data_IF_335291220837
#
_entry.id   IF_335291220837
#
_cell.length_a   1.000
_cell.length_b   1.000
_cell.length_c   1.000
_cell.angle_alpha   90.00
_cell.angle_beta   90.00
_cell.angle_gamma   90.00
#
_symmetry.space_group_name_H-M   'P 1'
#
loop_
_entity.id
_entity.type
_entity.pdbx_description
1 polymer ?
#
# COMPACT_ATOMS: atom_id res chain seq x y z
N UNK A 1 -12.85 -30.33 13.00
CA UNK A 1 -12.39 -29.68 12.07
C UNK A 1 -13.57 -29.38 10.44
N UNK A 2 -14.14 -28.07 11.30
CA UNK A 2 -14.70 -27.79 10.32
C UNK A 2 -14.20 -27.14 9.11
N UNK A 3 -14.49 -27.83 7.87
CA UNK A 3 -14.22 -27.38 6.49
C UNK A 3 -15.29 -26.37 5.68
N UNK A 4 -15.83 -25.65 6.99
CA UNK A 4 -16.33 -24.34 5.83
C UNK A 4 -16.06 -24.32 5.00
N UNK A 5 -15.79 -24.12 3.68
CA UNK A 5 -15.80 -23.37 2.17
C UNK A 5 -16.30 -21.77 2.85
N UNK A 6 -14.92 -21.08 3.02
CA UNK A 6 -15.58 -19.60 3.02
C UNK A 6 -15.96 -19.16 1.61
N UNK A 7 -17.07 -19.15 2.25
CA UNK A 7 -17.65 -18.32 0.60
C UNK A 7 -17.16 -16.82 0.50
N UNK A 8 -16.00 -16.33 -0.09
CA UNK A 8 -15.35 -15.16 0.00
C UNK A 8 -16.56 -14.79 -1.26
N UNK A 9 -17.04 -13.67 -0.54
CA UNK A 9 -18.05 -12.86 -1.50
C UNK A 9 -17.20 -11.02 -2.06
N UNK A 10 -17.72 -10.68 -2.93
CA UNK A 10 -17.27 -9.85 -3.16
C UNK A 10 -17.69 -8.39 -2.55
N UNK A 11 -16.47 -7.41 -2.55
CA UNK A 11 -16.36 -6.46 -1.65
C UNK A 11 -15.78 -6.47 -0.53
N UNK A 12 -15.36 -8.18 -0.35
CA UNK A 12 -14.59 -8.31 1.26
C UNK A 12 -13.59 -8.05 1.64
N UNK A 13 -12.91 -7.04 0.81
CA UNK A 13 -11.96 -6.15 0.95
C UNK A 13 -11.81 -5.11 0.66
N UNK A 14 -11.87 -3.99 1.40
CA UNK A 14 -12.26 -2.40 0.61
C UNK A 14 -10.87 -2.04 1.53
N UNK A 15 -10.05 -0.99 0.24
CA UNK A 15 -8.67 -0.44 0.35
C UNK A 15 -8.92 1.30 0.28
N UNK A 16 -8.14 2.03 1.01
CA UNK A 16 -8.39 3.95 0.33
C UNK A 16 -6.81 3.92 0.51
N UNK A 17 -7.16 5.08 -0.29
CA UNK A 17 -5.81 5.45 -0.76
C UNK A 17 -5.57 6.53 -1.68
N UNK A 18 -4.63 6.83 -2.29
CA UNK A 18 -3.82 7.62 -3.25
C UNK A 18 -3.82 7.24 -4.61
N UNK A 19 -5.12 7.25 -5.67
CA UNK A 19 -4.51 6.43 -6.92
C UNK A 19 -4.04 7.78 -7.78
N UNK A 20 -2.20 7.24 -8.43
CA UNK A 20 -1.05 7.93 -8.85
C UNK A 20 -1.17 7.34 -10.23
N UNK A 21 -1.72 7.54 -11.68
CA UNK A 21 -0.76 7.38 -12.27
C UNK A 21 0.95 7.89 -12.23
N UNK A 22 1.58 6.62 -12.47
CA UNK A 22 2.91 6.59 -12.57
C UNK A 22 3.54 6.93 -14.03
N UNK A 23 3.96 7.92 -14.11
CA UNK A 23 5.17 8.61 -15.49
C UNK A 23 6.39 8.18 -15.54
N UNK A 24 6.63 6.45 -15.50
CA UNK A 24 8.03 5.76 -15.76
C UNK A 24 8.56 6.32 -16.84
N UNK A 25 10.06 6.69 -17.00
CA UNK A 25 11.26 6.82 -17.41
C UNK A 25 12.37 6.33 -17.21
N UNK A 26 13.21 5.48 -18.13
CA UNK A 26 14.91 5.72 -18.15
C UNK A 26 15.34 7.15 -18.04
N UNK A 27 16.41 7.21 -16.97
CA UNK A 27 16.69 8.68 -17.23
C UNK A 27 18.44 9.07 -16.48
N UNK A 28 19.02 10.00 -16.60
CA UNK A 28 20.29 10.16 -16.05
C UNK A 28 20.34 10.98 -14.90
N UNK A 29 21.40 10.70 -14.57
CA UNK A 29 22.05 11.66 -12.98
C UNK A 29 21.91 12.67 -13.15
N UNK A 30 21.86 13.52 -14.32
CA UNK A 30 22.06 14.95 -14.37
C UNK A 30 20.48 15.22 -13.91
N UNK A 31 19.42 14.46 -15.09
CA UNK A 31 18.31 14.48 -14.48
C UNK A 31 17.61 15.14 -12.95
N UNK A 32 18.08 14.18 -12.42
CA UNK A 32 18.01 13.84 -10.59
C UNK A 32 18.76 15.16 -10.44
N UNK A 33 19.55 15.30 -10.97
CA UNK A 33 20.38 16.60 -9.62
C UNK A 33 19.79 17.92 -10.26
N UNK A 34 19.28 17.85 -12.04
CA UNK A 34 18.81 19.31 -12.29
C UNK A 34 17.45 19.57 -11.26
N UNK A 35 16.43 18.29 -11.02
CA UNK A 35 15.44 18.71 -10.08
C UNK A 35 15.59 18.48 -8.38
N UNK A 36 16.90 18.31 -8.13
CA UNK A 36 17.10 18.07 -6.37
C UNK A 36 16.39 16.76 -6.02
N UNK A 37 16.53 15.80 -6.72
CA UNK A 37 16.32 14.55 -6.33
C UNK A 37 17.63 13.55 -6.19
N UNK A 38 17.80 12.59 -5.30
CA UNK A 38 18.33 11.76 -4.92
C UNK A 38 17.51 10.50 -5.47
N UNK A 39 19.31 9.29 -5.77
CA UNK A 39 18.75 8.06 -5.94
C UNK A 39 17.86 7.22 -4.90
N UNK A 40 16.92 6.56 -4.87
CA UNK A 40 15.67 5.96 -3.73
C UNK A 40 15.07 6.69 -3.16
N UNK A 41 15.23 8.04 -3.43
CA UNK A 41 14.10 8.77 -2.76
C UNK A 41 12.35 8.83 -3.08
N UNK A 42 12.03 9.16 -2.01
CA UNK A 42 10.50 9.23 -2.18
C UNK A 42 9.74 10.42 -1.91
N UNK A 43 9.91 11.51 -2.65
CA UNK A 43 9.30 12.58 -2.27
C UNK A 43 7.96 12.78 -2.42
N UNK A 44 7.08 14.08 -1.78
CA UNK A 44 6.05 14.91 -2.47
C UNK A 44 6.64 15.77 -3.53
N UNK A 45 5.72 16.23 -4.72
CA UNK A 45 6.55 17.34 -5.74
C UNK A 45 5.99 18.74 -4.77
N UNK A 46 7.01 19.86 -5.15
CA UNK A 46 6.80 21.11 -5.35
C UNK A 46 6.95 21.46 -6.30
N UNK A 47 6.36 23.34 -6.62
CA UNK A 47 6.52 24.11 -7.87
C UNK A 47 7.32 23.87 -8.57
N UNK A 48 8.38 23.52 -8.22
CA UNK A 48 10.08 23.27 -8.74
C UNK A 48 9.82 22.12 -9.26
N UNK A 49 9.15 20.85 -9.26
CA UNK A 49 9.18 19.48 -9.89
C UNK A 49 8.22 19.50 -10.50
N UNK A 50 7.20 20.47 -10.74
CA UNK A 50 6.19 20.21 -11.75
C UNK A 50 6.05 20.20 -13.46
N UNK A 51 7.92 21.39 -14.04
CA UNK A 51 8.11 20.61 -15.25
C UNK A 51 8.52 19.57 -15.48
N UNK A 52 9.05 19.01 -14.51
CA UNK A 52 9.47 17.31 -14.37
C UNK A 52 8.80 16.68 -15.27
N UNK A 53 7.10 16.65 -14.89
CA UNK A 53 6.05 15.49 -15.61
C UNK A 53 6.43 15.97 -17.25
N UNK A 54 6.32 16.83 -17.46
CA UNK A 54 6.16 17.26 -19.04
C UNK A 54 7.41 16.92 -19.64
N UNK A 55 8.70 16.97 -19.03
CA UNK A 55 9.87 16.59 -19.45
C UNK A 55 10.41 15.08 -19.42
N UNK A 56 9.70 14.65 -18.69
CA UNK A 56 9.66 12.59 -18.82
C UNK A 56 8.60 12.35 -20.11
N UNK A 57 7.38 12.93 -20.37
CA UNK A 57 6.79 12.41 -21.23
C UNK A 57 7.47 13.43 -22.66
N UNK A 58 7.64 14.34 -22.70
CA UNK A 58 8.67 14.86 -23.93
C UNK A 58 10.11 14.50 -24.34
N UNK A 59 10.42 14.21 -23.91
CA UNK A 59 11.70 13.85 -23.95
C UNK A 59 12.55 12.72 -23.76
N UNK A 60 12.06 11.58 -22.91
CA UNK A 60 12.02 10.39 -22.50
C UNK A 60 10.94 9.29 -22.32
N UNK A 61 10.92 8.63 -23.43
CA UNK A 61 9.62 7.67 -23.91
C UNK A 61 8.96 6.80 -22.64
N UNK A 62 8.30 7.81 -21.75
CA UNK A 62 7.78 7.70 -20.67
C UNK A 62 6.85 6.61 -20.75
N UNK A 63 6.78 5.80 -19.79
CA UNK A 63 5.43 4.46 -19.63
C UNK A 63 4.38 5.12 -18.58
N UNK A 64 3.36 4.71 -19.19
CA UNK A 64 2.03 5.40 -17.88
C UNK A 64 1.47 3.83 -17.35
N UNK A 65 1.82 3.88 -16.38
CA UNK A 65 1.51 2.72 -15.39
C UNK A 65 0.82 2.82 -14.25
N UNK A 66 -0.43 2.15 -14.16
CA UNK A 66 -1.48 2.10 -13.01
C UNK A 66 -0.62 2.64 -11.46
N UNK A 67 -0.42 3.07 -10.90
CA UNK A 67 0.10 3.53 -9.40
C UNK A 67 -0.59 3.55 -8.56
N UNK A 68 -0.17 4.26 -7.04
CA UNK A 68 -0.77 4.55 -5.96
C UNK A 68 -1.10 3.51 -4.85
N UNK A 69 0.18 3.21 -3.81
CA UNK A 69 0.60 1.85 -3.21
C UNK A 69 -0.75 1.01 -2.54
N UNK A 70 -2.29 1.56 -2.41
CA UNK A 70 -3.39 0.84 -1.60
C UNK A 70 -3.68 0.16 -3.22
N UNK A 71 -3.78 0.56 -4.30
CA UNK A 71 -4.29 0.37 -5.35
C UNK A 71 -3.62 -0.85 -6.07
N UNK A 72 -2.33 -0.52 -5.93
CA UNK A 72 -1.38 -2.04 -6.15
C UNK A 72 -1.33 -2.87 -5.27
N UNK A 73 -1.64 -2.59 -3.83
CA UNK A 73 -1.63 -4.11 -2.81
C UNK A 73 -3.21 -4.63 -3.15
N UNK A 74 -3.96 -3.56 -3.64
CA UNK A 74 -5.50 -4.72 -4.20
C UNK A 74 -5.56 -5.09 -5.60
N UNK A 75 -4.60 -4.65 -6.56
CA UNK A 75 -4.50 -5.66 -7.62
C UNK A 75 -3.88 -6.45 -7.44
N UNK A 76 -2.41 -6.87 -6.85
CA UNK A 76 -1.62 -8.17 -6.34
C UNK A 76 -2.52 -8.97 -5.29
N UNK A 77 -3.62 -8.17 -4.62
CA UNK A 77 -3.99 -9.55 -3.89
C UNK A 77 -5.41 -10.08 -4.85
N UNK A 78 -5.99 -9.23 -6.01
CA UNK A 78 -6.75 -9.74 -6.77
C UNK A 78 -6.41 -10.85 -7.86
N UNK A 79 -5.03 -10.83 -7.90
CA UNK A 79 -4.13 -11.87 -9.10
C UNK A 79 -3.79 -12.68 -8.51
N UNK A 80 -3.74 -12.86 -6.99
CA UNK A 80 -3.88 -13.83 -6.04
C UNK A 80 -4.52 -14.97 -6.11
N UNK A 81 -5.79 -13.94 -6.10
CA UNK A 81 -7.14 -14.16 -5.46
C UNK A 81 -7.94 -15.21 -6.69
N UNK A 82 -7.58 -14.48 -7.82
CA UNK A 82 -8.13 -15.19 -8.77
C UNK A 82 -9.53 -15.38 -9.45
N UNK A 83 -10.43 -14.15 -8.38
CA UNK A 83 -12.04 -14.42 -8.31
C UNK A 83 -11.91 -12.65 -8.66
N UNK A 84 -12.52 -12.13 -9.56
CA UNK A 84 -12.91 -10.84 -9.89
C UNK A 84 -13.69 -10.08 -8.84
N UNK A 85 -13.46 -8.79 -8.29
CA UNK A 85 -14.34 -8.13 -7.39
C UNK A 85 -14.58 -8.14 -6.11
N UNK A 86 -13.41 -9.17 -5.32
CA UNK A 86 -13.41 -9.36 -4.20
C UNK A 86 -12.75 -8.11 -3.26
N UNK A 87 -11.80 -7.00 -4.03
CA UNK A 87 -11.56 -5.94 -3.57
C UNK A 87 -12.35 -4.54 -4.59
N UNK A 88 -12.63 -3.88 -3.34
CA UNK A 88 -13.35 -2.36 -3.83
C UNK A 88 -12.36 -1.68 -3.56
N UNK A 89 -12.05 -0.20 -3.94
CA UNK A 89 -10.99 0.57 -3.52
C UNK A 89 -11.93 2.28 -3.97
N UNK A 90 -11.31 2.95 -2.92
CA UNK A 90 -11.83 4.12 -2.45
C UNK A 90 -10.46 5.17 -3.04
N UNK A 91 -10.82 5.93 -3.60
CA UNK A 91 -9.61 7.18 -4.03
C UNK A 91 -10.20 8.45 -4.42
N UNK A 92 -9.49 9.53 -5.15
CA UNK A 92 -9.85 10.72 -5.64
C UNK A 92 -9.25 10.82 -6.61
N UNK A 93 -9.81 10.95 -7.79
CA UNK A 93 -9.14 11.44 -9.23
C UNK A 93 -10.01 12.73 -9.49
N UNK A 94 -9.13 12.87 -11.13
CA UNK A 94 -9.58 14.28 -12.26
C UNK A 94 -10.55 13.10 -12.93
N UNK A 95 -11.33 14.26 -13.54
CA UNK A 95 -12.25 14.59 -14.59
C UNK A 95 -11.31 14.37 -15.84
N UNK A 96 -10.93 13.58 -16.10
CA UNK A 96 -9.69 13.40 -16.90
C UNK A 96 -9.46 11.82 -17.71
N UNK A 97 -8.38 11.83 -18.50
CA UNK A 97 -8.27 10.82 -19.62
C UNK A 97 -7.38 10.06 -18.33
N UNK A 98 -6.03 10.03 -17.27
CA UNK A 98 -5.72 9.75 -16.47
C UNK A 98 -6.81 8.85 -15.33
N UNK A 99 -7.61 9.24 -15.31
CA UNK A 99 -8.62 8.92 -14.31
C UNK A 99 -9.08 7.59 -15.13
N UNK A 100 -9.71 7.94 -16.38
CA UNK A 100 -9.84 6.57 -17.24
C UNK A 100 -8.85 5.46 -16.89
N UNK A 101 -7.26 6.08 -17.48
CA UNK A 101 -6.47 5.00 -17.46
C UNK A 101 -6.40 3.89 -16.20
N UNK A 102 -6.30 5.02 -15.06
CA UNK A 102 -6.55 4.02 -13.84
C UNK A 102 -7.94 3.42 -13.63
N UNK A 103 -8.72 3.43 -13.75
CA UNK A 103 -10.04 2.89 -13.75
C UNK A 103 -9.79 1.92 -14.71
N UNK A 104 -9.61 1.24 -15.98
CA UNK A 104 -9.48 0.69 -16.36
C UNK A 104 -8.45 -0.23 -16.30
N UNK A 105 -7.47 -0.07 -15.93
CA UNK A 105 -6.22 -0.81 -15.33
C UNK A 105 -6.57 -1.62 -14.20
N UNK A 106 -7.38 -1.16 -13.02
CA UNK A 106 -7.49 -1.28 -11.65
C UNK A 106 -9.11 -2.73 -11.70
N UNK A 107 -9.69 -2.09 -13.05
CA UNK A 107 -10.59 -2.83 -13.20
C UNK A 107 -10.51 -4.19 -14.16
N UNK A 108 -9.66 -3.74 -14.92
CA UNK A 108 -9.02 -5.10 -15.88
C UNK A 108 -8.49 -6.31 -14.85
N UNK A 109 -7.11 -5.82 -14.13
CA UNK A 109 -6.93 -7.00 -12.54
C UNK A 109 -8.16 -7.14 -11.61
N UNK A 110 -9.17 -6.80 -11.85
CA UNK A 110 -10.71 -7.26 -11.38
C UNK A 110 -11.06 -6.42 -10.05
N UNK A 111 -10.56 -5.50 -9.69
CA UNK A 111 -10.86 -4.55 -8.47
C UNK A 111 -11.82 -3.75 -8.76
N UNK A 112 -12.55 -3.46 -8.00
CA UNK A 112 -13.89 -2.62 -8.51
C UNK A 112 -13.83 -1.19 -7.32
N UNK A 113 -13.12 -0.09 -8.59
CA UNK A 113 -12.94 0.85 -8.33
C UNK A 113 -14.64 2.09 -7.70
N UNK A 114 -14.44 3.08 -6.94
CA UNK A 114 -15.09 4.02 -6.56
C UNK A 114 -14.37 5.51 -6.21
N UNK A 115 -14.36 5.78 -7.09
CA UNK A 115 -14.07 7.03 -7.30
C UNK A 115 -14.21 8.14 -6.98
N UNK A 116 -13.92 9.20 -6.07
CA UNK A 116 -14.78 10.54 -6.10
C UNK A 116 -14.41 11.39 -7.20
N UNK A 117 -14.75 12.05 -7.52
CA UNK A 117 -14.13 12.20 -9.04
C UNK A 117 -14.00 14.25 -8.67
N UNK A 118 -13.12 14.46 -9.24
CA UNK A 118 -12.73 16.15 -9.03
C UNK A 118 -12.53 17.17 -10.08
N UNK A 119 -13.48 17.80 -10.45
CA UNK A 119 -13.67 18.45 -11.83
C UNK A 119 -12.92 19.35 -11.75
N UNK A 120 -12.37 19.92 -10.53
CA UNK A 120 -11.41 21.09 -10.66
C UNK A 120 -10.00 20.89 -10.50
N UNK A 121 -9.31 19.53 -10.46
CA UNK A 121 -8.14 19.18 -9.61
C UNK A 121 -7.81 17.70 -10.53
N UNK A 122 -6.76 17.98 -11.99
CA UNK A 122 -6.29 16.65 -12.51
C UNK A 122 -6.07 15.63 -11.54
N UNK A 123 -6.17 14.17 -12.29
CA UNK A 123 -5.68 13.02 -11.23
C UNK A 123 -4.15 13.57 -11.05
N UNK A 124 -4.04 12.83 -9.54
CA UNK A 124 -2.47 12.62 -9.42
C UNK A 124 -1.61 11.88 -10.55
N UNK A 125 -0.86 12.25 -10.18
CA UNK A 125 0.61 11.49 -11.23
C UNK A 125 1.79 11.24 -10.39
N UNK A 126 2.72 10.55 -10.37
CA UNK A 126 3.73 10.20 -9.55
C UNK A 126 5.10 10.24 -10.96
N UNK A 127 5.92 10.78 -10.77
CA UNK A 127 7.19 10.60 -11.89
C UNK A 127 8.30 9.50 -11.30
N UNK A 128 8.20 8.52 -11.88
CA UNK A 128 9.14 7.75 -11.57
C UNK A 128 10.37 7.30 -12.33
N UNK A 129 11.63 7.68 -12.03
CA UNK A 129 12.76 7.95 -12.14
C UNK A 129 13.81 6.61 -12.43
N UNK A 130 13.79 6.09 -13.62
CA UNK A 130 14.90 5.02 -13.14
C UNK A 130 16.22 5.17 -13.85
N UNK A 131 16.96 4.81 -12.48
CA UNK A 131 18.78 5.41 -12.92
C UNK A 131 19.47 3.98 -12.53
N UNK A 132 19.90 3.07 -13.94
CA UNK A 132 20.62 2.08 -13.94
C UNK A 132 19.17 1.16 -12.95
N UNK A 133 19.70 0.50 -11.45
CA UNK A 133 18.59 0.16 -10.76
C UNK A 133 18.47 0.94 -9.22
N UNK A 134 18.18 2.38 -9.49
CA UNK A 134 17.53 2.75 -8.30
C UNK A 134 16.34 3.57 -8.90
N UNK A 135 15.54 3.79 -7.97
CA UNK A 135 14.38 4.27 -8.32
C UNK A 135 14.06 5.39 -7.89
N UNK A 136 13.78 7.13 -7.66
CA UNK A 136 13.48 8.01 -7.56
C UNK A 136 11.73 7.95 -7.59
N UNK A 137 11.38 8.41 -6.66
CA UNK A 137 9.59 8.84 -6.80
C UNK A 137 9.60 9.84 -6.42
N UNK A 138 8.66 11.19 -7.49
CA UNK A 138 8.29 12.36 -6.98
C UNK A 138 6.75 12.52 -7.22
N UNK A 139 5.81 12.61 -6.43
CA UNK A 139 4.85 12.42 -6.15
C UNK A 139 3.73 13.74 -5.83
N UNK A 140 2.80 14.28 -7.42
CA UNK A 140 2.20 15.05 -7.27
C UNK A 140 0.59 14.67 -7.16
N UNK A 141 0.50 14.83 -5.64
CA UNK A 141 -1.18 13.90 -5.41
C UNK A 141 -2.24 14.84 -6.47
N UNK A 142 -2.02 16.10 -6.51
CA UNK A 142 -3.49 16.40 -7.25
C UNK A 142 -4.80 16.58 -6.76
N UNK A 143 -5.87 15.69 -8.01
CA UNK A 143 -6.53 15.44 -6.89
C UNK A 143 -6.98 14.56 -6.08
N UNK A 144 -5.86 13.37 -5.87
CA UNK A 144 -6.12 12.69 -4.53
C UNK A 144 -6.14 13.68 -2.95
N UNK A 145 -5.56 14.78 -3.23
CA UNK A 145 -5.59 15.69 -1.72
C UNK A 145 -6.68 15.66 -1.89
N UNK A 146 -8.09 15.67 -2.69
CA UNK A 146 -9.62 16.40 -2.83
C UNK A 146 -10.72 15.31 -1.89
N UNK A 147 -9.84 13.95 -1.80
CA UNK A 147 -11.02 13.30 -1.18
C UNK A 147 -11.32 13.53 0.42
N UNK A 148 -12.74 13.62 0.39
CA UNK A 148 -13.50 13.78 1.82
C UNK A 148 -14.10 12.64 1.97
N UNK A 149 -14.68 12.55 3.20
CA UNK A 149 -15.34 11.36 4.58
C UNK A 149 -16.47 11.74 3.59
N UNK A 150 -17.23 12.55 2.94
CA UNK A 150 -19.06 12.53 2.37
C UNK A 150 -18.43 11.48 1.39
N UNK A 151 -17.69 10.87 0.83
CA UNK A 151 -17.63 10.80 0.16
C UNK A 151 -17.92 8.71 0.25
N UNK A 152 -17.53 8.67 1.38
CA UNK A 152 -17.70 7.30 1.80
C UNK A 152 -19.37 7.49 2.01
N UNK A 153 -20.24 8.35 2.45
CA UNK A 153 -21.75 8.47 2.32
C UNK A 153 -22.26 8.40 1.61
N UNK A 154 -21.74 7.84 0.58
CA UNK A 154 -22.81 7.39 -0.93
C UNK A 154 -23.26 6.51 -0.56
N UNK A 155 -24.26 5.73 -1.25
CA UNK A 155 -24.98 4.44 -0.80
C UNK A 155 -24.30 3.20 -1.07
N UNK A 156 -23.04 3.44 -2.70
CA UNK A 156 -22.86 2.81 -3.31
C UNK A 156 -21.45 2.10 -2.56
N UNK A 157 -21.01 3.54 -1.84
CA UNK A 157 -19.87 3.08 -0.92
C UNK A 157 -20.04 2.64 0.56
N UNK A 158 -21.76 3.16 0.95
CA UNK A 158 -21.72 2.34 2.29
C UNK A 158 -21.81 1.35 2.21
N UNK A 159 -22.90 0.59 0.74
CA UNK A 159 -23.11 -1.03 0.91
C UNK A 159 -21.78 -1.42 0.68
N UNK A 160 -20.98 -1.00 0.38
CA UNK A 160 -19.18 -2.06 0.07
C UNK A 160 -18.55 -1.77 1.42
N UNK A 161 -18.82 -0.48 2.25
CA UNK A 161 -18.36 -0.77 3.34
C UNK A 161 -18.69 -1.74 4.35
N UNK A 162 -20.56 -1.65 4.29
CA UNK A 162 -21.08 -2.67 5.21
C UNK A 162 -20.80 -4.51 5.06
N UNK A 163 -20.58 -4.52 3.47
CA UNK A 163 -20.09 -5.50 2.68
C UNK A 163 -18.82 -6.32 2.88
N UNK A 164 -17.95 -5.34 3.39
CA UNK A 164 -16.42 -5.74 3.89
C UNK A 164 -16.57 -6.03 5.06
N UNK A 165 -15.29 -7.03 5.19
CA UNK A 165 -14.71 -7.77 6.38
C UNK A 165 -13.17 -7.53 6.43
N UNK A 166 -12.39 -7.04 5.48
CA UNK A 166 -11.26 -6.24 5.59
C UNK A 166 -11.03 -4.47 4.97
N UNK A 167 -10.64 -3.91 5.98
CA UNK A 167 -10.11 -2.56 5.90
C UNK A 167 -8.39 -2.48 5.44
N UNK A 168 -8.19 -1.88 4.46
CA UNK A 168 -6.71 -1.40 4.23
C UNK A 168 -6.19 0.02 3.38
N UNK A 169 -5.45 0.18 4.62
CA UNK A 169 -5.31 1.80 4.58
C UNK A 169 -3.37 2.33 4.16
N UNK A 170 -3.08 3.11 3.44
CA UNK A 170 -1.89 3.60 3.76
C UNK A 170 -1.48 4.46 4.39
N UNK A 171 -0.28 4.64 5.42
CA UNK A 171 0.08 5.89 6.18
C UNK A 171 0.55 7.05 5.27
N UNK A 172 0.42 7.16 3.93
CA UNK A 172 0.14 8.29 3.04
C UNK A 172 -0.81 8.57 2.56
N UNK A 173 -2.38 8.05 3.23
CA UNK A 173 -3.44 8.54 3.29
C UNK A 173 -3.60 9.49 4.51
N UNK A 174 -2.98 9.35 5.51
CA UNK A 174 -3.18 10.00 6.69
C UNK A 174 -2.66 11.68 6.43
N UNK A 175 -1.97 11.61 5.41
CA UNK A 175 -1.51 12.95 4.98
C UNK A 175 -2.69 13.59 4.34
N UNK A 176 -3.85 13.07 4.35
CA UNK A 176 -4.93 13.56 3.10
C UNK A 176 -6.47 13.47 4.25
N UNK A 177 -6.81 12.57 4.33
CA UNK A 177 -7.90 12.17 4.74
C UNK A 177 -8.18 11.10 6.23
N UNK A 178 -6.99 11.98 7.46
CA UNK A 178 -7.45 10.53 8.74
C UNK A 178 -8.82 10.51 9.37
N UNK A 179 -9.84 11.34 8.76
CA UNK A 179 -10.76 11.17 9.20
C UNK A 179 -11.38 9.94 8.65
N UNK A 180 -11.31 10.11 7.37
CA UNK A 180 -11.64 8.64 6.33
C UNK A 180 -11.17 7.53 6.60
N UNK A 181 -9.99 7.32 7.18
CA UNK A 181 -9.37 6.10 7.52
C UNK A 181 -10.09 5.90 9.15
N UNK A 182 -10.27 6.77 9.64
CA UNK A 182 -10.76 6.66 11.10
C UNK A 182 -12.19 6.13 11.02
N UNK A 183 -12.98 6.56 10.05
CA UNK A 183 -14.76 6.18 10.04
C UNK A 183 -14.68 4.85 9.97
N UNK A 184 -13.09 4.04 8.47
CA UNK A 184 -13.34 2.80 7.68
C UNK A 184 -13.06 2.12 9.62
N UNK A 185 -11.63 2.62 10.31
CA UNK A 185 -11.37 1.75 11.54
C UNK A 185 -12.27 1.45 12.40
N UNK A 186 -13.09 2.76 12.81
CA UNK A 186 -13.93 2.77 14.11
C UNK A 186 -15.09 1.65 13.70
N UNK A 187 -15.55 1.87 11.94
CA UNK A 187 -17.04 0.41 11.52
C UNK A 187 -15.99 -0.74 11.72
N UNK A 188 -14.80 -0.83 11.24
CA UNK A 188 -14.10 -2.25 11.87
C UNK A 188 -14.26 -2.98 12.55
N UNK A 189 -13.65 -1.80 13.71
CA UNK A 189 -13.60 -2.36 14.74
C UNK A 189 -15.30 -2.74 15.45
N UNK A 190 -16.25 -1.87 15.40
CA UNK A 190 -17.39 -1.87 15.51
C UNK A 190 -18.08 -3.60 15.22
N UNK A 191 -17.83 -4.31 14.17
CA UNK A 191 -18.44 -4.90 13.79
C UNK A 191 -17.29 -6.27 14.00
N UNK A 192 -16.57 -5.82 14.52
CA UNK A 192 -15.62 -6.76 14.76
C UNK A 192 -14.74 -7.59 13.18
N UNK A 193 -14.58 -6.73 12.28
CA UNK A 193 -13.48 -6.88 11.22
C UNK A 193 -12.58 -6.93 11.41
N UNK A 194 -11.70 -6.56 10.27
CA UNK A 194 -10.19 -6.57 10.77
C UNK A 194 -9.98 -4.91 10.45
N UNK A 195 -8.94 -4.21 10.59
CA UNK A 195 -8.67 -3.00 10.01
C UNK A 195 -6.92 -2.92 10.03
N UNK A 196 -6.29 -2.82 8.66
CA UNK A 196 -4.93 -3.39 8.53
C UNK A 196 -4.47 -1.27 7.91
N UNK A 197 -3.05 -1.58 8.05
CA UNK A 197 -2.61 -0.33 8.35
C UNK A 197 -1.28 -0.62 7.53
N UNK A 198 -0.51 0.26 6.88
CA UNK A 198 0.79 0.26 6.27
C UNK A 198 1.73 1.65 6.94
N UNK A 199 2.55 1.81 7.85
CA UNK A 199 3.49 2.73 7.83
C UNK A 199 3.57 3.61 6.61
N UNK A 200 4.17 2.90 5.46
CA UNK A 200 4.57 3.37 3.91
C UNK A 200 5.95 4.18 3.54
N UNK A 201 5.96 5.07 4.73
CA UNK A 201 7.36 6.14 4.70
C UNK A 201 7.58 6.66 6.07
N UNK A 202 9.08 7.11 6.36
CA UNK A 202 9.05 7.75 7.50
C UNK A 202 8.50 8.91 7.85
N UNK A 203 8.40 9.74 6.98
CA UNK A 203 7.83 11.00 6.72
C UNK A 203 6.18 10.74 7.35
N UNK A 204 5.79 9.98 7.31
CA UNK A 204 4.31 9.70 7.91
C UNK A 204 4.47 9.78 9.24
N UNK A 205 5.03 8.97 10.28
CA UNK A 205 5.58 8.91 11.12
C UNK A 205 6.10 10.10 11.96
N UNK A 206 6.81 11.11 11.46
CA UNK A 206 7.38 12.05 11.67
C UNK A 206 6.38 13.71 11.76
N UNK A 207 5.87 13.99 10.44
CA UNK A 207 4.83 14.76 9.86
C UNK A 207 3.37 14.68 10.86
N UNK A 208 3.05 13.34 10.63
CA UNK A 208 1.16 12.88 11.16
C UNK A 208 1.44 11.84 12.10
N UNK A 209 2.35 12.33 13.33
CA UNK A 209 2.46 11.66 14.44
C UNK A 209 0.71 11.74 15.35
N UNK A 210 0.23 12.57 15.27
CA UNK A 210 -1.12 12.89 16.04
C UNK A 210 -2.31 12.02 15.70
N UNK A 211 -2.95 12.14 13.99
CA UNK A 211 -3.19 11.57 13.38
C UNK A 211 -3.45 10.44 13.46
N UNK A 212 -2.14 9.67 13.18
CA UNK A 212 -1.84 8.01 13.71
C UNK A 212 -1.55 7.60 14.66
N UNK A 213 -1.06 8.27 15.76
CA UNK A 213 -1.32 8.13 17.08
C UNK A 213 -3.10 7.80 17.65
N UNK A 214 -4.04 8.39 16.74
CA UNK A 214 -5.46 8.75 17.10
C UNK A 214 -5.72 6.90 16.58
N UNK A 215 -5.42 6.56 15.12
CA UNK A 215 -5.87 5.82 14.24
C UNK A 215 -5.05 4.42 14.91
N UNK A 216 -3.96 4.15 15.06
CA UNK A 216 -3.05 3.51 15.76
C UNK A 216 -3.95 2.06 17.05
N UNK A 217 -4.75 2.58 17.82
CA UNK A 217 -5.37 2.14 18.54
C UNK A 217 -6.65 0.78 17.97
N UNK A 218 -6.68 1.52 16.73
CA UNK A 218 -7.71 0.47 16.05
C UNK A 218 -7.14 -0.41 15.20
N UNK A 219 -5.40 -0.35 14.73
CA UNK A 219 -4.76 -1.15 13.86
C UNK A 219 -4.81 -2.56 14.08
N UNK A 220 -5.28 -3.29 13.42
CA UNK A 220 -5.26 -5.02 13.53
C UNK A 220 -3.82 -5.66 13.57
N UNK A 221 -3.66 -5.10 12.21
CA UNK A 221 -2.35 -5.83 11.38
C UNK A 221 -1.82 -4.43 10.86
N UNK A 222 -0.51 -4.23 11.46
CA UNK A 222 0.55 -3.24 10.59
C UNK A 222 1.66 -3.57 9.79
N UNK A 223 1.66 -3.41 8.89
CA UNK A 223 2.80 -3.37 7.84
C UNK A 223 4.08 -1.91 7.91
N UNK A 224 5.34 -2.49 7.95
CA UNK A 224 6.38 -1.32 7.34
C UNK A 224 7.62 -2.35 7.41
N UNK A 225 8.40 -1.45 6.89
CA UNK A 225 10.10 -1.60 7.06
C UNK A 225 10.56 -1.24 7.84
N UNK A 226 11.83 -1.80 8.28
CA UNK A 226 13.29 -1.39 9.04
C UNK A 226 12.93 0.03 9.10
N UNK A 227 13.15 1.39 8.40
CA UNK A 227 13.39 2.24 8.07
C UNK A 227 11.97 3.06 8.84
N UNK A 228 11.11 2.47 7.91
CA UNK A 228 9.77 3.33 8.94
C UNK A 228 9.52 2.65 10.31
N UNK A 229 9.65 1.66 10.92
CA UNK A 229 9.54 0.92 12.06
C UNK A 229 10.81 2.26 13.05
N UNK A 230 12.11 2.06 12.92
CA UNK A 230 12.39 3.22 13.07
C UNK A 230 12.20 4.75 13.14
N UNK A 231 11.41 4.81 12.49
CA UNK A 231 10.81 6.30 12.44
C UNK A 231 9.78 6.43 13.44
N UNK A 232 9.19 5.66 13.19
CA UNK A 232 7.59 5.26 14.03
C UNK A 232 8.47 5.05 15.88
N UNK A 233 9.28 4.41 15.99
CA UNK A 233 9.86 4.58 17.89
C UNK A 233 10.44 5.86 17.93
N UNK A 234 11.57 6.07 16.89
CA UNK A 234 11.74 7.98 17.17
C UNK A 234 10.35 9.07 17.88
N UNK A 235 9.33 8.79 16.82
CA UNK A 235 7.93 9.81 16.69
C UNK A 235 7.01 9.54 18.19
N UNK A 236 7.33 8.11 18.54
CA UNK A 236 6.32 7.63 19.43
C UNK A 236 6.89 7.17 20.68
N UNK A 237 8.55 7.82 20.96
CA UNK A 237 8.94 7.12 22.19
C UNK A 237 9.32 5.67 22.59
N UNK A 238 9.53 5.17 21.44
CA UNK A 238 10.26 3.87 22.17
C UNK A 238 11.71 3.72 21.96
N UNK A 239 12.05 3.56 23.02
CA UNK A 239 13.59 3.40 23.41
C UNK A 239 14.07 2.64 22.90
N UNK A 240 13.38 1.65 21.96
CA UNK A 240 14.51 0.09 21.36
C UNK A 240 14.99 0.61 20.07
N UNK A 241 16.08 0.27 19.65
CA UNK A 241 16.80 0.34 18.30
C UNK A 241 16.75 -0.66 17.46
N UNK A 242 16.78 -1.88 18.38
CA UNK A 242 16.83 -3.03 17.05
C UNK A 242 15.36 -3.02 16.81
N UNK A 243 14.93 -3.72 15.20
CA UNK A 243 13.72 -4.16 14.50
C UNK A 243 12.95 -4.82 15.90
N UNK A 244 13.40 -5.51 15.72
CA UNK A 244 12.14 -6.75 16.50
C UNK A 244 11.54 -6.57 17.70
N UNK A 245 12.53 -5.88 18.33
CA UNK A 245 12.14 -5.20 19.87
C UNK A 245 11.27 -3.86 19.39
N UNK A 246 11.35 -3.23 18.33
CA UNK A 246 10.78 -2.13 17.93
C UNK A 246 9.19 -2.63 17.86
N UNK A 247 9.04 -3.88 17.05
CA UNK A 247 7.81 -4.24 16.67
C UNK A 247 7.12 -5.01 17.45
N UNK A 248 8.03 -5.48 18.66
CA UNK A 248 7.47 -6.17 19.71
C UNK A 248 6.91 -4.97 20.53
N UNK A 249 7.24 -4.17 20.44
CA UNK A 249 6.71 -2.87 21.48
C UNK A 249 5.76 -1.87 20.70
N UNK A 250 5.53 -2.09 19.40
CA UNK A 250 4.14 -1.12 18.47
C UNK A 250 2.96 -2.43 18.57
N UNK A 251 3.09 -4.17 18.65
CA UNK A 251 2.39 -5.04 18.38
C UNK A 251 1.54 -4.55 20.38
N UNK A 252 2.73 -4.15 21.05
CA UNK A 252 2.20 -4.08 22.49
C UNK A 252 1.45 -3.21 22.96
N UNK A 253 1.27 -2.09 21.61
CA UNK A 253 0.74 -0.39 22.30
C UNK A 253 -0.85 -0.73 22.34
N UNK A 254 -1.37 0.09 23.36
CA UNK A 254 -2.90 0.26 23.44
C UNK A 254 -4.04 -0.15 22.12
N UNK A 255 -4.84 -1.18 22.29
CA UNK A 255 -5.58 -1.27 21.25
C UNK A 255 -7.32 -1.57 21.95
N UNK A 256 -7.56 -0.89 20.67
CA UNK A 256 -9.62 -0.82 20.96
C UNK A 256 -9.99 -2.20 21.30
N UNK A 257 -9.98 -2.91 20.33
CA UNK A 257 -9.97 -4.74 20.52
C UNK A 257 -9.25 -4.97 21.20
N UNK A 258 -9.25 -5.31 22.12
CA UNK A 258 -8.17 -6.00 23.15
C UNK A 258 -8.34 -7.87 23.09
N UNK A 259 -9.38 -8.45 22.74
CA UNK A 259 -9.36 -9.81 22.16
C UNK A 259 -8.72 -10.00 20.99
N UNK A 260 -8.50 -9.18 20.69
CA UNK A 260 -7.33 -9.62 19.27
C UNK A 260 -6.26 -8.73 19.48
N UNK A 261 -5.09 -9.91 19.76
CA UNK A 261 -3.78 -9.13 19.54
C UNK A 261 -3.42 -8.14 18.32
N UNK A 262 -2.90 -6.99 18.40
CA UNK A 262 -1.78 -6.85 17.19
C UNK A 262 -0.78 -7.29 17.00
N UNK A 263 -1.09 -7.51 15.24
CA UNK A 263 -0.02 -8.28 14.08
C UNK A 263 0.90 -7.23 13.59
N UNK A 264 2.27 -6.80 13.86
CA UNK A 264 3.20 -6.61 13.07
C UNK A 264 4.28 -7.35 12.64
N UNK A 265 3.97 -6.97 11.48
CA UNK A 265 4.88 -7.44 9.88
C UNK A 265 6.11 -6.70 9.14
N UNK A 266 7.28 -6.67 9.91
CA UNK A 266 8.45 -6.04 9.31
C UNK A 266 9.34 -6.30 8.35
N UNK A 267 9.07 -5.73 7.10
CA UNK A 267 9.91 -6.49 5.67
C UNK A 267 11.29 -5.58 6.22
N UNK A 268 12.26 -6.09 5.40
CA UNK A 268 13.83 -5.88 5.64
C UNK A 268 14.77 -5.98 4.21
N UNK A 269 14.05 -5.64 3.25
CA UNK A 269 14.84 -6.00 2.25
C UNK A 269 15.17 -7.86 1.50
N UNK A 270 15.77 -7.87 1.20
CA UNK A 270 17.01 -9.70 1.61
C UNK A 270 16.52 -10.16 2.60
N UNK A 271 16.54 -9.48 4.09
CA UNK A 271 16.90 -9.97 5.36
C UNK A 271 15.25 -10.88 5.37
N UNK A 272 15.23 -11.63 6.58
CA UNK A 272 13.42 -12.38 7.33
C UNK A 272 12.69 -11.13 7.60
N UNK A 273 11.59 -11.09 7.04
CA UNK A 273 10.73 -10.65 7.67
C UNK A 273 10.24 -11.01 8.53
N UNK A 274 10.00 -10.14 9.63
CA UNK A 274 9.77 -10.34 10.91
C UNK A 274 8.00 -10.23 11.15
N UNK A 275 7.76 -11.41 11.64
CA UNK A 275 6.07 -11.35 12.18
C UNK A 275 5.95 -11.53 13.43
N UNK A 276 5.58 -10.64 14.21
CA UNK A 276 4.73 -10.48 15.21
C UNK A 276 3.20 -10.53 15.76
N UNK A 277 2.86 -11.71 16.90
CA UNK A 277 1.95 -11.77 17.18
C UNK A 277 1.53 -11.79 18.55
N UNK A 278 1.24 -10.76 18.87
CA UNK A 278 1.19 -10.59 20.79
C UNK A 278 2.45 -10.48 21.08
N UNK A 279 3.19 -11.69 21.78
CA UNK A 279 4.55 -11.68 22.05
C UNK A 279 5.44 -12.85 21.30
N UNK A 280 4.59 -13.26 20.73
CA UNK A 280 5.30 -14.90 19.75
C UNK A 280 6.52 -13.80 18.84
N UNK A 281 7.03 -13.97 18.45
CA UNK A 281 8.21 -13.34 17.10
C UNK A 281 8.61 -14.89 16.24
N UNK A 282 7.97 -14.31 14.84
CA UNK A 282 8.62 -15.86 14.02
C UNK A 282 9.57 -14.73 12.84
N UNK A 283 10.78 -15.44 12.18
CA UNK A 283 11.58 -14.74 11.54
C UNK A 283 11.12 -15.52 10.15
N UNK A 284 10.79 -14.94 9.32
CA UNK A 284 10.38 -15.68 8.25
C UNK A 284 11.52 -15.12 6.70
N UNK A 285 12.53 -16.98 6.38
CA UNK A 285 13.01 -16.27 4.89
C UNK A 285 12.85 -15.43 4.33
N UNK A 286 13.08 -14.92 3.29
CA UNK A 286 13.01 -14.23 1.78
C UNK A 286 13.88 -14.72 1.06
N UNK A 287 13.07 -15.18 -0.09
CA UNK A 287 13.34 -15.35 -1.47
C UNK A 287 14.38 -14.89 -1.76
N UNK A 288 15.97 -15.12 -1.82
CA UNK A 288 17.17 -14.14 -2.79
C UNK A 288 17.29 -14.23 -3.85
N UNK A 289 17.03 -12.71 -4.65
CA UNK A 289 17.27 -13.03 -6.13
C UNK A 289 18.43 -12.62 -6.08
N UNK A 290 18.93 -12.87 -7.32
CA UNK A 290 20.19 -12.03 -8.41
C UNK A 290 20.26 -10.55 -8.35
N UNK A 291 21.31 -9.68 -8.61
CA UNK A 291 21.15 -8.37 -9.02
C UNK A 291 20.41 -8.59 -10.49
N UNK A 292 20.89 -9.61 -11.17
CA UNK A 292 20.24 -9.80 -13.05
C UNK A 292 18.88 -9.69 -13.03
N UNK A 293 18.12 -10.55 -12.06
CA UNK A 293 17.17 -10.96 -12.03
C UNK A 293 16.27 -9.87 -11.45
N UNK A 294 16.46 -8.68 -10.57
CA UNK A 294 16.01 -7.29 -10.25
C UNK A 294 15.89 -6.66 -11.09
N UNK A 295 14.89 -6.10 -11.21
CA UNK A 295 14.27 -4.95 -12.64
C UNK A 295 13.97 -3.50 -12.04
N UNK A 296 13.09 -3.94 -11.11
CA UNK A 296 12.35 -2.53 -10.15
C UNK A 296 11.67 -2.60 -9.07
N UNK A 297 12.42 -2.37 -7.77
CA UNK A 297 12.36 -3.04 -6.66
C UNK A 297 10.83 -1.35 -6.00
N UNK A 298 10.41 -1.14 -7.11
CA UNK A 298 9.55 -0.18 -6.64
C UNK A 298 8.01 -0.95 -6.78
N UNK A 299 6.80 -0.66 -6.01
CA UNK A 299 6.17 -1.80 -5.39
C UNK A 299 5.99 -2.61 -4.77
N UNK A 300 7.52 -3.34 -4.14
CA UNK A 300 8.03 -4.75 -3.80
C UNK A 300 6.88 -4.42 -2.36
N UNK A 301 6.64 -3.57 -1.31
CA UNK A 301 5.65 -3.55 -0.37
C UNK A 301 4.47 -3.15 -0.24
N UNK A 302 4.32 -2.81 -1.62
CA UNK A 302 2.38 -2.93 -2.10
C UNK A 302 2.56 -4.24 -2.68
N UNK A 303 3.01 -5.05 -2.73
CA UNK A 303 2.88 -6.22 -3.43
C UNK A 303 3.06 -7.53 -2.61
N UNK A 304 3.63 -7.23 -1.60
CA UNK A 304 4.11 -7.61 -0.26
C UNK A 304 3.03 -7.82 0.49
N UNK A 305 2.01 -6.63 1.20
CA UNK A 305 0.84 -6.17 1.35
C UNK A 305 -0.36 -7.23 0.45
N UNK A 306 -0.21 -6.76 -0.75
CA UNK A 306 -1.57 -7.46 -1.68
C UNK A 306 -1.72 -9.21 -1.14
N UNK A 307 0.07 -9.71 -1.26
CA UNK A 307 -0.43 -11.21 -1.15
C UNK A 307 -0.68 -11.06 -0.02
N UNK A 308 0.14 -10.87 0.94
CA UNK A 308 -0.52 -11.14 2.53
C UNK A 308 -2.24 -10.81 2.67
N UNK A 309 -2.67 -9.87 2.32
CA UNK A 309 -3.77 -9.57 2.40
C UNK A 309 -4.59 -11.06 1.58
N UNK A 310 -4.21 -11.02 0.38
CA UNK A 310 -5.15 -12.50 -0.36
C UNK A 310 -5.06 -13.55 0.72
N UNK A 311 -4.36 -13.75 1.56
CA UNK A 311 -4.31 -15.20 2.13
C UNK A 311 -5.03 -14.86 3.43
N UNK A 312 -5.06 -13.30 4.12
CA UNK A 312 -5.86 -13.27 5.31
C UNK A 312 -7.58 -13.05 4.85
N UNK A 313 -7.86 -12.95 3.48
CA UNK A 313 -9.18 -12.90 2.99
C UNK A 313 -9.46 -14.47 3.04
N UNK A 314 -9.11 -15.42 2.81
CA UNK A 314 -8.85 -16.81 2.87
C UNK A 314 -8.52 -17.37 4.22
N UNK A 315 -8.81 -16.73 4.92
CA UNK A 315 -8.62 -16.81 6.65
C UNK A 315 -7.26 -18.07 7.04
N UNK A 316 -6.38 -17.66 6.34
CA UNK A 316 -4.92 -18.61 6.28
C UNK A 316 -4.17 -18.08 7.68
N UNK A 317 -3.34 -18.40 8.07
CA UNK A 317 -2.27 -18.65 8.92
C UNK A 317 -1.43 -17.08 8.70
N UNK A 318 -1.48 -16.21 9.59
CA UNK A 318 -0.47 -15.04 9.32
C UNK A 318 1.25 -15.63 8.44
N UNK A 319 1.59 -16.67 9.09
CA UNK A 319 2.50 -17.22 8.51
C UNK A 319 2.55 -17.64 6.72
N UNK A 320 1.52 -18.13 6.50
CA UNK A 320 1.37 -17.99 5.08
C UNK A 320 1.04 -17.02 4.43
N UNK A 321 0.43 -16.15 5.08
CA UNK A 321 0.00 -14.30 4.67
C UNK A 321 1.30 -14.01 4.48
N UNK A 322 2.90 -13.96 5.45
CA UNK A 322 3.94 -13.35 4.91
C UNK A 322 4.25 -14.08 3.82
N UNK A 323 4.17 -15.48 3.67
CA UNK A 323 4.63 -16.54 2.74
C UNK A 323 4.15 -16.26 1.13
N UNK A 324 3.28 -15.92 1.22
CA UNK A 324 2.46 -14.98 0.02
C UNK A 324 3.18 -13.92 -0.32
N UNK A 325 2.85 -12.56 0.86
CA UNK A 325 3.60 -11.49 0.67
C UNK A 325 5.31 -11.68 0.00
N UNK A 326 6.02 -12.44 0.47
CA UNK A 326 7.70 -12.53 -0.30
C UNK A 326 7.37 -13.15 -2.00
N UNK A 327 6.58 -14.22 -2.06
CA UNK A 327 5.90 -14.39 -3.09
C UNK A 327 5.63 -13.55 -4.38
N UNK A 328 4.46 -12.95 -3.76
CA UNK A 328 4.11 -11.58 -4.46
C UNK A 328 5.22 -10.18 -4.49
N UNK A 329 6.03 -10.02 -3.72
CA UNK A 329 7.08 -9.04 -3.77
C UNK A 329 8.18 -9.50 -4.55
N UNK A 330 8.72 -10.44 -4.57
CA UNK A 330 9.72 -11.28 -5.34
C UNK A 330 9.43 -11.12 -7.09
N UNK A 331 7.77 -11.90 -7.47
CA UNK A 331 7.02 -11.67 -8.27
C UNK A 331 7.24 -10.45 -8.84
N UNK A 332 7.04 -9.23 -8.36
CA UNK A 332 6.79 -7.98 -8.92
C UNK A 332 7.97 -7.42 -8.94
N UNK A 333 9.01 -7.62 -8.22
CA UNK A 333 10.71 -6.37 -8.48
C UNK A 333 11.37 -7.31 -9.96
N UNK A 334 10.43 -8.65 -10.32
CA UNK A 334 11.36 -8.69 -11.76
C UNK A 334 10.77 -8.21 -12.93
N UNK A 335 10.20 -7.48 -12.83
CA UNK A 335 9.33 -6.05 -14.10
C UNK A 335 9.40 -4.67 -12.92
N UNK A 336 9.26 -4.18 -14.62
CA UNK A 336 8.68 -2.41 -14.60
C UNK A 336 7.54 -2.48 -13.36
N UNK A 337 7.62 -1.41 -12.90
CA UNK A 337 6.62 -0.87 -11.86
C UNK A 337 5.73 -2.35 -10.72
N UNK A 338 4.52 -1.87 -10.54
CA UNK A 338 3.64 -2.76 -10.14
C UNK A 338 3.00 -3.54 -10.80
N UNK A 339 3.70 -4.42 -11.96
CA UNK A 339 2.50 -4.97 -12.81
C UNK A 339 3.03 -6.79 -13.07
N UNK A 340 2.47 -6.89 -13.24
CA UNK A 340 2.38 -8.76 -13.59
C UNK A 340 1.51 -9.12 -14.27
N UNK A 341 1.63 -10.68 -15.16
CA UNK A 341 1.00 -11.36 -16.47
C UNK A 341 0.77 -12.98 -15.90
N UNK A 342 -0.23 -13.23 -16.51
CA UNK A 342 -0.86 -14.85 -16.31
C UNK A 342 -1.61 -15.20 -15.02
N UNK A 343 -1.62 -15.96 -14.94
CA UNK A 343 -2.10 -16.45 -13.23
C UNK A 343 -1.31 -16.56 -11.84
N UNK A 344 -0.95 -16.20 -11.39
CA UNK A 344 -0.28 -16.70 -9.94
C UNK A 344 -0.01 -18.26 -9.86
N UNK A 345 0.91 -18.71 -9.42
CA UNK A 345 1.43 -19.91 -9.11
C UNK A 345 1.24 -19.92 -7.75
N UNK A 346 0.93 -19.15 -6.71
CA UNK A 346 1.52 -19.34 -5.31
C UNK A 346 0.40 -20.36 -5.02
N UNK A 347 1.47 -21.58 -4.34
CA UNK A 347 0.94 -22.47 -3.01
C UNK A 347 1.48 -22.73 -1.95
N UNK A 348 0.48 -22.61 -1.15
CA UNK A 348 0.69 -23.05 0.01
C UNK A 348 1.59 -24.03 0.77
N UNK A 349 2.69 -24.46 1.07
CA UNK A 349 3.76 -25.01 1.74
C UNK A 349 4.13 -25.21 2.81
#
# INVERSE_FOLDING_TARGET
MDNSCICVRDGVLVGIGNPLLDISAIVDEALLKKYGLQADDAIMAEDKHMPLYKELMEKYNAEFIAGGSVQNSLRVAQWILKKPKLCVYFGCVGNDDYAKILKERAEADGVSVQYQICDTTPTGTCAVLVTGTHRSLCANLAAAQKFTVDHLAKDECKKSIEGARFFYASGFFVAVSPESIMQLAKHANANNHTFIMNLSAPFVSQFYKEPLAKIMPYVDVLFGNESEADAFAKAFDIAETNVKDIALKIAALPKQNEARPRVVVITQGKEHVILVEGTKVTFIPVICLTREQIVDTNGAGDAFAGGFLSQMVLNKSYETCVKCGIYSATHIIQHSGCTFSGDSDFQES
#
